data_IF_973849398724
#
_entry.id   IF_973849398724
#
_cell.length_a   1.000
_cell.length_b   1.000
_cell.length_c   1.000
_cell.angle_alpha   90.00
_cell.angle_beta   90.00
_cell.angle_gamma   90.00
#
_symmetry.space_group_name_H-M   'P 1'
#
loop_
_entity.id
_entity.type
_entity.pdbx_description
1 polymer ?
#
# COMPACT_ATOMS: atom_id res chain seq x y z
N UNK A 1 2.34 3.44 5.38
CA UNK A 1 2.13 3.25 3.83
C UNK A 1 1.18 4.64 3.47
N UNK A 2 1.61 5.16 2.51
CA UNK A 2 0.83 6.34 1.63
C UNK A 2 0.43 5.67 0.40
N UNK A 3 -0.76 5.90 -0.52
CA UNK A 3 -1.66 6.02 -1.26
C UNK A 3 -1.21 7.43 -1.69
N UNK A 4 -0.92 7.63 -3.30
CA UNK A 4 -1.37 8.74 -4.05
C UNK A 4 -1.84 8.02 -5.20
N UNK A 5 -3.77 8.80 -5.37
CA UNK A 5 -3.82 8.23 -6.36
C UNK A 5 -3.89 9.03 -7.70
N UNK A 6 -3.04 9.04 -8.07
CA UNK A 6 -2.80 9.33 -9.47
C UNK A 6 -3.78 9.02 -10.14
N UNK A 7 -5.16 9.46 -10.44
CA UNK A 7 -6.51 9.05 -10.99
C UNK A 7 -6.38 9.40 -12.69
N UNK A 8 -5.84 8.71 -13.44
CA UNK A 8 -5.43 8.78 -14.59
C UNK A 8 -6.82 7.73 -14.69
N UNK A 9 -7.90 8.03 -15.77
CA UNK A 9 -9.36 7.44 -15.91
C UNK A 9 -8.34 6.65 -17.11
N UNK A 10 -8.06 5.57 -18.01
CA UNK A 10 -8.10 4.91 -18.80
C UNK A 10 -9.00 4.74 -19.53
N UNK A 11 -9.39 6.09 -20.93
CA UNK A 11 -10.36 5.79 -21.41
C UNK A 11 -9.79 5.66 -22.74
N UNK A 12 -10.12 4.30 -23.64
CA UNK A 12 -10.25 3.81 -25.00
C UNK A 12 -11.59 4.67 -26.04
N UNK A 13 -12.52 5.67 -24.82
CA UNK A 13 -13.37 5.99 -25.31
C UNK A 13 -13.23 7.49 -25.87
N UNK A 14 -13.67 8.06 -27.08
CA UNK A 14 -13.45 9.51 -27.45
C UNK A 14 -13.15 10.16 -26.31
N UNK A 15 -12.57 10.77 -26.27
CA UNK A 15 -13.23 12.09 -25.51
C UNK A 15 -14.44 12.80 -26.00
N UNK A 16 -15.05 13.16 -25.41
CA UNK A 16 -16.06 14.00 -26.13
C UNK A 16 -15.61 15.00 -25.60
N UNK A 17 -14.97 16.34 -26.38
CA UNK A 17 -14.53 17.64 -26.09
C UNK A 17 -15.96 18.48 -25.72
N UNK A 18 -15.43 18.35 -24.45
CA UNK A 18 -16.01 19.45 -23.50
C UNK A 18 -15.67 20.99 -23.86
N UNK A 19 -16.63 21.90 -24.16
CA UNK A 19 -16.35 22.66 -24.40
C UNK A 19 -15.93 23.32 -23.26
N UNK A 20 -14.88 23.75 -23.01
CA UNK A 20 -14.38 25.07 -21.69
C UNK A 20 -15.10 25.78 -22.10
N UNK A 21 -15.99 26.43 -20.55
CA UNK A 21 -16.36 27.63 -20.87
C UNK A 21 -15.40 28.77 -20.59
N UNK A 22 -15.84 29.95 -21.66
CA UNK A 22 -14.92 30.90 -22.02
C UNK A 22 -15.04 31.76 -20.41
N UNK A 23 -13.23 31.91 -19.94
CA UNK A 23 -13.46 32.88 -18.39
C UNK A 23 -14.38 33.55 -18.36
N UNK A 24 -15.58 33.42 -17.48
CA UNK A 24 -16.25 34.52 -17.36
C UNK A 24 -16.21 34.67 -15.44
N UNK A 25 -15.32 34.25 -14.52
CA UNK A 25 -14.94 34.72 -13.56
C UNK A 25 -16.08 33.57 -12.54
N UNK A 26 -16.28 32.52 -13.29
CA UNK A 26 -17.29 31.39 -12.24
C UNK A 26 -16.31 30.59 -11.76
N UNK A 27 -16.52 30.63 -10.15
CA UNK A 27 -15.71 29.74 -9.36
C UNK A 27 -15.98 28.10 -10.02
N UNK A 28 -14.72 27.30 -9.28
CA UNK A 28 -14.30 26.30 -10.27
C UNK A 28 -14.98 25.30 -9.03
N UNK A 29 -16.03 24.40 -9.46
CA UNK A 29 -16.86 23.42 -8.63
C UNK A 29 -15.69 22.17 -7.92
N UNK A 30 -14.94 21.61 -6.86
CA UNK A 30 -14.26 20.66 -6.49
C UNK A 30 -14.76 19.46 -6.90
N UNK A 31 -17.02 19.57 -6.76
CA UNK A 31 -17.46 18.72 -6.35
C UNK A 31 -17.39 17.66 -7.04
N UNK A 32 -17.26 17.21 -8.10
CA UNK A 32 -16.53 16.19 -9.35
C UNK A 32 -15.36 15.51 -8.85
N UNK A 33 -14.64 16.10 -8.66
CA UNK A 33 -13.36 15.30 -7.90
C UNK A 33 -13.65 14.84 -6.32
N UNK A 34 -14.50 15.53 -5.55
CA UNK A 34 -14.39 15.06 -3.73
C UNK A 34 -15.43 13.84 -4.55
N UNK A 35 -16.46 13.66 -5.40
CA UNK A 35 -16.95 13.00 -5.08
C UNK A 35 -16.49 11.18 -5.88
N UNK A 36 -15.66 11.14 -6.57
CA UNK A 36 -14.58 10.42 -7.30
C UNK A 36 -13.47 9.73 -5.89
N UNK A 37 -13.31 10.66 -5.38
CA UNK A 37 -12.55 10.96 -3.90
C UNK A 37 -12.87 9.79 -2.97
N UNK A 38 -14.58 10.15 -2.98
CA UNK A 38 -15.01 9.18 -1.89
C UNK A 38 -15.40 7.73 -2.02
N UNK A 39 -15.56 7.48 -3.08
CA UNK A 39 -15.92 6.16 -3.78
C UNK A 39 -14.39 5.52 -3.90
N UNK A 40 -13.40 5.93 -4.38
CA UNK A 40 -12.02 5.50 -4.01
C UNK A 40 -11.69 5.10 -2.34
N UNK A 41 -12.00 6.02 -1.98
CA UNK A 41 -11.77 6.07 0.15
C UNK A 41 -12.85 4.18 0.42
N UNK A 42 -13.71 4.55 -0.52
CA UNK A 42 -14.98 3.37 0.07
C UNK A 42 -14.00 1.92 -0.15
N UNK A 43 -13.49 2.19 -1.36
CA UNK A 43 -13.03 0.55 -2.08
C UNK A 43 -11.60 0.31 -1.18
N UNK A 44 -10.76 0.99 -0.43
CA UNK A 44 -10.35 0.97 0.40
C UNK A 44 -10.17 0.62 1.72
N UNK A 45 -11.70 1.10 2.22
CA UNK A 45 -12.04 1.24 3.85
C UNK A 45 -12.65 -0.32 3.72
N UNK A 46 -12.77 -1.22 2.72
CA UNK A 46 -12.96 -2.71 2.49
C UNK A 46 -12.30 -3.56 2.70
N UNK A 47 -10.85 -3.09 2.18
CA UNK A 47 -9.41 -3.80 2.26
C UNK A 47 -8.73 -3.35 3.13
N UNK A 48 -8.51 -2.62 4.05
CA UNK A 48 -7.58 -2.13 5.03
C UNK A 48 -8.72 -1.31 6.07
N UNK A 49 -8.99 -1.56 7.36
CA UNK A 49 -9.69 -1.08 8.92
C UNK A 49 -9.28 0.14 8.85
N UNK A 50 -7.99 0.38 8.91
CA UNK A 50 -7.60 1.82 9.28
C UNK A 50 -6.77 2.71 8.19
N UNK A 51 -7.30 4.17 8.08
CA UNK A 51 -7.31 4.69 6.61
C UNK A 51 -7.56 6.05 7.04
N UNK A 52 -6.27 7.10 6.62
CA UNK A 52 -6.77 8.58 7.08
C UNK A 52 -6.44 9.35 5.82
N UNK A 53 -7.69 9.87 5.36
CA UNK A 53 -7.26 10.94 4.53
C UNK A 53 -6.32 12.31 4.42
N UNK A 54 -5.41 11.82 3.69
CA UNK A 54 -4.20 13.14 3.86
C UNK A 54 -4.95 14.39 2.80
N UNK A 55 -5.26 14.11 1.46
CA UNK A 55 -5.82 15.33 0.48
C UNK A 55 -6.91 14.82 0.10
N UNK A 56 -7.16 15.50 -0.97
CA UNK A 56 -8.49 15.02 -2.20
C UNK A 56 -8.05 13.70 -3.15
N UNK A 57 -7.07 13.42 -3.06
CA UNK A 57 -6.38 11.83 -4.21
C UNK A 57 -5.36 11.46 -3.40
N UNK A 58 -5.09 11.30 -2.17
CA UNK A 58 -3.88 10.70 -1.00
C UNK A 58 -4.49 10.02 0.15
N UNK A 59 -3.98 9.01 0.15
CA UNK A 59 -4.55 8.31 2.00
C UNK A 59 -3.35 7.55 2.43
N UNK A 60 -3.29 7.48 3.70
CA UNK A 60 -2.75 6.53 4.38
C UNK A 60 -3.19 5.59 4.68
N UNK A 61 -2.47 4.41 4.18
CA UNK A 61 -3.10 3.01 4.99
C UNK A 61 -2.50 2.46 5.99
N UNK A 62 -3.36 1.67 6.93
CA UNK A 62 -2.25 1.27 7.87
C UNK A 62 -2.80 -1.03 7.78
N UNK A 63 -1.56 -1.15 7.46
CA UNK A 63 -2.02 -2.61 7.00
C UNK A 63 -0.99 -3.22 8.03
N UNK A 64 -0.46 -2.76 9.22
CA UNK A 64 -0.27 -3.63 9.88
C UNK A 64 -0.85 -4.80 10.46
N UNK A 65 -1.58 -4.49 10.98
CA UNK A 65 -2.72 -5.59 11.32
C UNK A 65 -2.84 -6.60 9.97
N UNK A 66 -3.48 -6.61 8.96
CA UNK A 66 -3.42 -8.15 8.03
C UNK A 66 -1.96 -8.43 7.87
N UNK A 67 -0.88 -7.46 7.72
CA UNK A 67 0.29 -7.65 7.50
C UNK A 67 0.76 -8.92 8.52
N UNK A 68 0.53 -8.48 9.57
CA UNK A 68 0.84 -9.18 11.17
C UNK A 68 0.07 -10.20 10.97
N UNK A 69 -1.26 -10.79 10.43
CA UNK A 69 -1.96 -11.83 10.23
C UNK A 69 -1.49 -12.78 9.38
N UNK A 70 -1.03 -12.35 7.98
CA UNK A 70 -0.48 -13.17 6.97
C UNK A 70 1.01 -13.66 7.51
N UNK A 71 1.67 -13.05 7.57
CA UNK A 71 2.84 -13.01 8.86
C UNK A 71 2.52 -14.56 9.49
N UNK A 72 2.03 -14.37 10.57
CA UNK A 72 2.03 -15.52 11.46
C UNK A 72 1.48 -16.70 10.77
N UNK A 73 0.60 -16.24 9.54
CA UNK A 73 -0.02 -17.74 9.30
C UNK A 73 0.53 -18.54 8.09
N UNK A 74 1.55 -17.38 7.50
CA UNK A 74 2.71 -17.75 6.73
C UNK A 74 3.80 -18.84 6.87
N UNK A 75 3.82 -18.50 8.14
CA UNK A 75 5.73 -18.70 8.31
C UNK A 75 5.20 -19.45 9.98
N UNK A 76 3.86 -19.78 9.95
CA UNK A 76 3.54 -20.76 11.64
C UNK A 76 4.16 -19.97 12.44
N UNK A 77 4.23 -18.62 12.82
CA UNK A 77 4.48 -18.02 14.52
C UNK A 77 3.63 -18.04 15.39
N UNK A 78 3.94 -18.41 16.60
CA UNK A 78 2.76 -18.86 17.43
C UNK A 78 1.93 -17.40 17.63
N UNK A 79 0.35 -17.65 17.71
CA UNK A 79 -0.70 -16.43 18.54
C UNK A 79 0.12 -15.92 20.11
N UNK A 80 0.01 -14.83 20.17
CA UNK A 80 0.08 -14.21 21.04
C UNK A 80 -0.27 -14.75 22.82
N UNK A 81 -1.68 -15.54 22.57
CA UNK A 81 -2.54 -16.27 23.37
C UNK A 81 -1.17 -17.71 24.14
N UNK A 82 -0.84 -18.04 22.82
CA UNK A 82 -0.08 -19.33 22.75
C UNK A 82 1.10 -19.09 23.85
N UNK A 83 2.05 -17.25 23.72
CA UNK A 83 2.76 -17.44 23.94
C UNK A 83 2.71 -16.82 25.46
N UNK A 84 1.87 -16.74 25.82
CA UNK A 84 1.35 -16.17 26.93
C UNK A 84 1.27 -17.09 28.28
N UNK A 85 0.40 -18.76 27.51
CA UNK A 85 1.08 -19.36 28.80
C UNK A 85 2.03 -19.98 29.24
N UNK A 86 1.99 -20.22 30.35
CA UNK A 86 3.26 -20.74 31.56
C UNK A 86 4.07 -22.13 30.85
N UNK A 87 3.24 -22.77 30.15
CA UNK A 87 3.74 -23.94 29.10
C UNK A 87 4.76 -23.70 27.93
N UNK A 88 4.55 -22.37 27.26
CA UNK A 88 5.14 -22.21 26.28
C UNK A 88 6.80 -21.79 26.45
N UNK A 89 7.61 -22.63 25.80
CA UNK A 89 9.00 -22.53 25.67
C UNK A 89 10.15 -21.76 25.20
N UNK A 90 8.69 -20.41 24.44
CA UNK A 90 9.13 -19.96 23.86
C UNK A 90 8.93 -18.17 24.70
N UNK A 91 9.95 -17.54 24.90
CA UNK A 91 9.41 -15.79 25.73
C UNK A 91 8.93 -15.24 24.73
N UNK A 92 8.42 -14.20 25.28
CA UNK A 92 8.52 -12.67 24.42
C UNK A 92 9.95 -11.94 24.17
N UNK A 93 10.84 -12.28 24.72
CA UNK A 93 11.84 -11.50 25.07
C UNK A 93 13.09 -12.46 24.08
N UNK A 94 12.79 -13.44 23.63
CA UNK A 94 13.11 -14.43 22.39
C UNK A 94 13.53 -14.17 21.24
N UNK A 95 14.90 -14.12 20.58
CA UNK A 95 15.24 -12.98 18.92
C UNK A 95 14.16 -14.13 18.50
N UNK A 96 13.71 -13.44 17.59
CA UNK A 96 12.85 -13.75 15.92
C UNK A 96 13.92 -15.32 15.66
N UNK A 97 13.03 -15.95 15.29
CA UNK A 97 14.26 -16.72 14.47
C UNK A 97 14.66 -16.28 12.74
N UNK A 98 15.72 -16.54 12.21
CA UNK A 98 16.15 -16.36 11.18
C UNK A 98 14.60 -16.67 9.85
N UNK A 99 15.20 -14.87 9.26
CA UNK A 99 13.71 -15.38 7.87
C UNK A 99 13.98 -15.95 7.09
N UNK A 100 13.61 -16.33 6.40
CA UNK A 100 13.60 -17.56 4.98
C UNK A 100 14.24 -16.78 4.49
N UNK A 101 15.23 -16.83 3.11
CA UNK A 101 15.74 -16.29 2.28
C UNK A 101 14.58 -15.62 1.09
N UNK A 102 14.43 -14.84 1.10
CA UNK A 102 13.96 -13.73 -0.06
C UNK A 102 14.52 -13.45 -1.31
N UNK A 103 13.93 -14.71 -2.11
CA UNK A 103 14.05 -14.14 -3.57
C UNK A 103 13.23 -12.68 -4.10
N UNK A 104 13.85 -11.89 -4.08
CA UNK A 104 13.31 -10.46 -4.36
C UNK A 104 12.82 -10.12 -5.63
N UNK A 105 14.07 -10.71 -6.64
CA UNK A 105 13.23 -10.63 -7.84
C UNK A 105 12.20 -11.28 -8.27
N UNK A 106 12.10 -12.70 -8.02
CA UNK A 106 10.60 -13.22 -8.47
C UNK A 106 9.24 -12.44 -7.58
N UNK A 107 9.63 -12.08 -6.41
CA UNK A 107 8.52 -11.40 -5.89
C UNK A 107 8.44 -9.86 -6.54
N UNK A 108 9.61 -9.23 -6.98
CA UNK A 108 9.13 -8.00 -7.79
C UNK A 108 8.50 -8.25 -9.40
N UNK A 109 8.78 -9.50 -10.06
CA UNK A 109 7.77 -10.06 -11.33
C UNK A 109 6.83 -9.90 -11.26
N UNK A 110 6.24 -10.75 -9.85
CA UNK A 110 4.94 -11.73 -9.85
C UNK A 110 4.05 -10.53 -9.24
N UNK A 111 4.52 -9.06 -8.76
CA UNK A 111 4.23 -8.16 -8.35
C UNK A 111 3.77 -7.13 -8.96
N UNK A 112 4.08 -6.73 -10.30
CA UNK A 112 4.35 -5.45 -10.76
C UNK A 112 5.08 -4.23 -9.75
N UNK A 113 5.57 -4.33 -8.97
CA UNK A 113 5.78 -3.26 -8.10
C UNK A 113 8.04 -3.03 -8.49
N UNK A 114 8.17 -1.66 -8.54
CA UNK A 114 9.80 -1.72 -8.42
C UNK A 114 10.21 -0.98 -6.68
N UNK A 115 11.00 -2.02 -7.06
CA UNK A 115 11.83 -1.56 -4.91
C UNK A 115 13.30 -0.23 -5.22
N UNK A 116 13.11 0.29 -4.54
CA UNK A 116 13.78 1.77 -4.68
C UNK A 116 14.52 1.37 -3.22
N UNK A 117 15.88 0.89 -3.61
CA UNK A 117 16.86 0.69 -2.04
C UNK A 117 17.06 1.81 -1.14
N UNK A 118 16.41 2.19 0.15
CA UNK A 118 16.48 3.72 0.62
C UNK A 118 18.10 3.74 0.83
N UNK A 119 18.78 2.30 0.64
CA UNK A 119 20.30 2.87 1.20
C UNK A 119 20.93 1.42 0.57
N UNK A 120 21.67 2.28 -0.72
CA UNK A 120 22.38 1.94 -1.85
C UNK A 120 23.78 1.30 -1.43
N UNK A 121 24.09 1.88 -0.33
CA UNK A 121 25.38 1.61 0.38
C UNK A 121 25.66 0.58 1.67
N UNK A 122 24.48 0.07 2.32
CA UNK A 122 24.16 -0.89 3.14
C UNK A 122 24.44 -2.37 2.60
N UNK A 123 25.45 -2.50 3.33
CA UNK A 123 26.34 -3.96 3.51
C UNK A 123 25.07 -5.23 4.67
N UNK A 124 24.07 -4.86 4.91
CA UNK A 124 22.94 -5.35 5.45
C UNK A 124 22.30 -6.56 4.25
N UNK A 125 22.43 -7.61 4.88
CA UNK A 125 21.86 -8.93 4.30
C UNK A 125 19.97 -8.30 4.52
N UNK A 126 19.54 -8.21 3.00
CA UNK A 126 18.25 -7.83 2.37
C UNK A 126 17.28 -8.36 2.76
N UNK A 127 17.26 -9.53 3.92
CA UNK A 127 16.72 -10.37 4.35
C UNK A 127 15.73 -10.12 5.70
N UNK A 128 15.09 -9.37 6.28
CA UNK A 128 14.56 -8.70 7.80
C UNK A 128 13.16 -9.74 7.89
N UNK A 129 12.56 -9.89 8.88
CA UNK A 129 11.28 -9.88 8.86
C UNK A 129 10.69 -8.47 8.51
N UNK A 130 10.73 -7.36 8.57
CA UNK A 130 10.53 -5.89 7.79
C UNK A 130 10.33 -5.84 6.49
N UNK A 131 11.19 -6.89 6.22
CA UNK A 131 11.74 -6.84 4.34
C UNK A 131 10.21 -7.48 3.65
N UNK A 132 10.17 -8.68 4.83
CA UNK A 132 9.12 -9.93 4.17
C UNK A 132 7.66 -8.88 4.21
N UNK A 133 8.02 -8.15 5.94
CA UNK A 133 6.35 -7.25 6.22
C UNK A 133 6.08 -6.19 4.92
N UNK A 134 6.67 -5.22 4.70
CA UNK A 134 6.95 -4.37 3.69
C UNK A 134 6.37 -5.28 2.10
N UNK A 135 6.98 -6.51 1.48
CA UNK A 135 6.63 -7.36 0.77
C UNK A 135 5.08 -7.99 0.84
N UNK A 136 4.70 -8.51 1.94
CA UNK A 136 3.15 -8.99 2.46
C UNK A 136 2.28 -7.35 2.31
N UNK A 137 2.37 -5.72 2.58
CA UNK A 137 2.13 -4.90 2.23
C UNK A 137 2.05 -4.30 1.25
N UNK A 138 3.23 -4.41 -0.05
CA UNK A 138 3.21 -4.41 -1.23
C UNK A 138 1.93 -5.05 -1.97
N UNK A 139 1.80 -6.54 -1.67
CA UNK A 139 1.15 -7.26 -2.25
C UNK A 139 -0.22 -7.08 -1.92
N UNK A 140 -0.49 -7.19 -0.65
CA UNK A 140 -1.85 -6.37 -0.21
C UNK A 140 -2.33 -4.88 -0.87
N UNK A 141 -1.30 -3.84 -1.42
CA UNK A 141 -1.79 -2.81 -1.92
C UNK A 141 -2.15 -2.88 -3.65
N UNK A 142 -1.14 -3.81 -3.21
CA UNK A 142 -1.23 -4.34 -5.68
C UNK A 142 -2.82 -4.81 -5.42
N UNK A 143 -3.42 -5.36 -4.64
CA UNK A 143 -4.65 -6.10 -4.99
C UNK A 143 -5.71 -4.73 -4.81
N UNK A 144 -5.47 -4.06 -3.46
CA UNK A 144 -6.27 -2.28 -3.02
C UNK A 144 -6.11 -1.77 -4.53
N UNK A 145 -5.19 -1.37 -5.44
CA UNK A 145 -5.19 -0.39 -6.91
C UNK A 145 -6.21 -1.23 -7.62
N UNK A 146 -6.12 -2.72 -7.66
CA UNK A 146 -6.36 -3.59 -8.72
C UNK A 146 -7.88 -3.46 -8.82
N UNK A 147 -8.54 -2.97 -7.89
CA UNK A 147 -10.03 -3.35 -6.96
C UNK A 147 -10.31 -1.87 -8.14
N UNK A 148 -9.76 -0.50 -7.47
CA UNK A 148 -10.46 0.46 -7.64
C UNK A 148 -9.85 0.75 -9.30
N UNK A 149 -9.06 0.26 -10.22
CA UNK A 149 -8.78 -0.22 -11.39
C UNK A 149 -10.44 -0.98 -12.11
N UNK A 150 -10.38 -1.76 -11.62
CA UNK A 150 -11.55 -2.79 -11.79
C UNK A 150 -13.37 -2.34 -12.14
N UNK A 151 -13.30 -1.80 -10.49
CA UNK A 151 -14.64 -1.13 -10.34
C UNK A 151 -14.70 -0.17 -10.60
N UNK A 152 -13.60 1.29 -10.68
CA UNK A 152 -13.52 2.80 -11.54
C UNK A 152 -12.98 3.26 -12.46
N UNK A 153 -12.01 2.25 -12.89
CA UNK A 153 -11.06 2.67 -14.23
C UNK A 153 -9.99 4.00 -13.84
N UNK A 154 -9.47 4.16 -12.53
CA UNK A 154 -8.36 4.65 -12.26
C UNK A 154 -7.40 3.74 -11.88
N UNK A 155 -6.34 4.73 -11.85
CA UNK A 155 -4.76 4.24 -11.55
C UNK A 155 -4.55 4.66 -10.58
N UNK A 156 -3.62 4.29 -9.74
CA UNK A 156 -3.25 4.78 -8.56
C UNK A 156 -2.21 4.51 -8.34
N UNK A 157 -0.61 5.28 -7.35
CA UNK A 157 0.38 4.94 -7.12
C UNK A 157 0.54 4.92 -5.83
N UNK A 158 1.49 4.32 -5.30
CA UNK A 158 1.71 3.72 -3.61
C UNK A 158 3.16 3.79 -3.12
N UNK A 159 3.18 4.11 -2.50
CA UNK A 159 4.74 4.01 -1.52
C UNK A 159 4.17 3.44 0.14
N UNK A 160 5.35 1.97 -0.04
CA UNK A 160 5.45 1.25 0.74
C UNK A 160 6.48 1.47 2.12
N UNK A 161 6.03 2.00 3.30
CA UNK A 161 7.07 2.05 4.41
C UNK A 161 6.38 1.71 5.86
N UNK A 162 7.75 1.35 6.42
CA UNK A 162 7.43 1.31 7.89
C UNK A 162 6.99 2.59 8.91
N UNK A 163 7.12 3.26 8.17
CA UNK A 163 6.50 5.03 8.97
C UNK A 163 5.82 5.68 8.31
N UNK A 164 5.36 7.13 8.84
CA UNK A 164 4.50 7.93 8.44
C UNK A 164 5.32 8.58 7.84
N UNK A 165 6.26 8.87 7.60
CA UNK A 165 7.47 10.29 7.50
C UNK A 165 8.34 10.15 6.13
N UNK A 166 8.76 8.98 5.77
CA UNK A 166 9.90 8.25 4.93
C UNK A 166 8.99 7.94 3.73
N UNK A 167 7.63 8.14 3.47
CA UNK A 167 6.53 7.26 2.45
C UNK A 167 7.05 8.31 1.16
N UNK A 168 6.60 9.44 1.31
CA UNK A 168 6.89 10.95 0.33
C UNK A 168 7.85 10.64 -0.68
N UNK A 169 8.84 10.19 -0.55
CA UNK A 169 9.82 10.46 -1.09
C UNK A 169 9.54 9.18 -2.46
N UNK A 170 9.18 7.90 -1.38
CA UNK A 170 9.14 6.34 -2.05
C UNK A 170 7.74 6.54 -3.09
N UNK A 171 6.74 7.33 -2.46
CA UNK A 171 5.58 7.10 -3.50
C UNK A 171 5.71 7.65 -5.26
N UNK A 172 6.84 8.43 -5.72
CA UNK A 172 6.90 9.04 -6.95
C UNK A 172 8.02 7.93 -7.71
N UNK A 173 8.41 7.02 -7.50
CA UNK A 173 9.32 5.81 -7.81
C UNK A 173 8.60 4.40 -8.23
N UNK A 174 6.99 4.46 -7.65
CA UNK A 174 6.10 3.27 -7.80
C UNK A 174 5.19 3.56 -8.65
N UNK A 175 5.69 4.08 -10.98
CA UNK A 175 4.93 3.93 -11.04
C UNK A 175 4.11 2.74 -12.27
#
# INVERSE_FOLDING_TARGET
>A
MLLMLNSNKSDSRSLRRNHWPSNNGADVSLDPYRRESVKILKIFSESCPTIEKASIDEAFLDFSIPVREILCTRYAFPSLEALQDSSSEISLDDPLPNPPPLDLEDLLRSSQSNLVPLDVDSDHPSNTWTDIALLIGAELMARCRQQVFDRLGYTCSAGIATNKVNHKDCSFFLA
#
